data_IF_989277593780
#
_entry.id   IF_989277593780
#
_cell.length_a   1.000
_cell.length_b   1.000
_cell.length_c   1.000
_cell.angle_alpha   90.00
_cell.angle_beta   90.00
_cell.angle_gamma   90.00
#
_symmetry.space_group_name_H-M   'P 1'
#
loop_
_entity.id
_entity.type
_entity.pdbx_description
1 polymer ?
#
# COMPACT_ATOMS: atom_id res chain seq x y z
N UNK A 1 -40.00 -9.45 13.06
CA UNK A 1 -39.26 -8.59 12.39
C UNK A 1 -39.11 -8.78 11.26
N UNK A 2 -39.00 -7.92 10.46
CA UNK A 2 -39.19 -7.72 9.33
C UNK A 2 -38.14 -7.67 8.38
N UNK A 3 -37.71 -8.26 7.41
CA UNK A 3 -36.52 -8.39 6.04
C UNK A 3 -36.01 -6.73 5.95
N UNK A 4 -36.80 -5.80 6.22
CA UNK A 4 -35.88 -4.38 5.98
C UNK A 4 -34.62 -4.08 7.38
N UNK A 5 -35.65 -4.78 8.45
CA UNK A 5 -35.01 -4.02 9.69
C UNK A 5 -33.72 -5.16 9.81
N UNK A 6 -33.66 -6.28 9.55
CA UNK A 6 -32.73 -7.52 9.23
C UNK A 6 -31.52 -6.84 8.41
N UNK A 7 -31.78 -6.23 7.35
CA UNK A 7 -30.81 -6.17 6.41
C UNK A 7 -29.93 -4.78 6.83
N UNK A 8 -30.68 -3.68 7.63
CA UNK A 8 -30.22 -2.54 8.21
C UNK A 8 -28.73 -3.05 9.54
N UNK A 9 -29.50 -4.52 10.43
CA UNK A 9 -28.49 -4.51 11.15
C UNK A 9 -27.26 -5.97 10.46
N UNK A 10 -27.54 -6.31 9.37
CA UNK A 10 -26.66 -6.90 8.91
C UNK A 10 -25.30 -5.81 8.29
N UNK A 11 -26.12 -4.45 7.71
CA UNK A 11 -25.47 -3.25 7.60
C UNK A 11 -24.37 -3.06 8.57
N UNK A 12 -25.29 -2.60 9.42
CA UNK A 12 -24.53 -2.18 11.13
C UNK A 12 -23.24 -3.38 11.67
N UNK A 13 -23.43 -4.15 11.91
CA UNK A 13 -22.98 -5.03 12.08
C UNK A 13 -21.29 -5.46 10.97
N UNK A 14 -21.73 -5.33 9.55
CA UNK A 14 -20.61 -5.60 8.44
C UNK A 14 -19.68 -4.33 8.59
N UNK A 15 -20.57 -3.23 9.26
CA UNK A 15 -19.68 -1.42 9.45
C UNK A 15 -18.75 -1.46 11.06
N UNK A 16 -19.66 -2.10 12.09
CA UNK A 16 -18.67 -1.82 13.20
C UNK A 16 -17.52 -3.28 12.45
N UNK A 17 -17.59 -3.88 12.44
CA UNK A 17 -16.77 -5.10 11.96
C UNK A 17 -15.63 -5.04 11.20
N UNK A 18 -15.68 -3.70 10.40
CA UNK A 18 -14.83 -3.28 9.15
C UNK A 18 -13.79 -2.28 10.29
N UNK A 19 -14.52 -1.59 10.50
CA UNK A 19 -13.85 -0.50 11.81
C UNK A 19 -13.47 -0.66 12.62
N UNK A 20 -13.49 -2.24 13.47
CA UNK A 20 -12.91 -2.68 14.38
C UNK A 20 -11.35 -3.34 13.87
N UNK A 21 -10.60 -3.24 12.49
CA UNK A 21 -9.98 -3.60 11.64
C UNK A 21 -8.81 -2.69 11.58
N UNK A 22 -9.52 -1.35 11.53
CA UNK A 22 -8.75 -0.13 11.04
C UNK A 22 -8.11 0.22 12.85
N UNK A 23 -6.84 0.50 12.32
CA UNK A 23 -6.14 1.31 12.88
C UNK A 23 -5.59 2.74 12.82
N UNK A 24 -5.57 3.58 13.54
CA UNK A 24 -4.91 4.94 12.41
C UNK A 24 -3.64 5.36 13.47
N UNK A 25 -2.53 6.02 13.10
CA UNK A 25 -1.27 6.41 13.73
C UNK A 25 -0.76 7.78 12.87
N UNK A 26 -0.24 8.11 13.10
CA UNK A 26 0.88 9.46 12.63
C UNK A 26 2.05 9.05 12.80
N UNK A 27 2.56 8.34 13.48
CA UNK A 27 4.09 7.57 12.98
C UNK A 27 3.90 6.37 12.23
N UNK A 28 4.58 6.22 11.42
CA UNK A 28 3.99 5.20 10.03
C UNK A 28 5.78 4.20 10.66
N UNK A 29 6.71 4.84 11.06
CA UNK A 29 8.21 4.30 11.68
C UNK A 29 7.27 2.93 12.44
N UNK A 30 7.06 3.77 13.53
CA UNK A 30 6.25 2.52 14.81
C UNK A 30 5.27 1.39 14.89
N UNK A 31 4.65 1.65 13.11
CA UNK A 31 3.95 0.66 12.67
C UNK A 31 4.27 -0.53 11.74
N UNK A 32 5.25 -0.20 11.08
CA UNK A 32 5.88 -0.57 9.85
C UNK A 32 6.68 -1.80 10.47
N UNK A 33 7.13 -2.30 11.47
CA UNK A 33 7.85 -3.34 12.05
C UNK A 33 7.04 -4.67 11.96
N UNK A 34 5.83 -4.52 11.75
CA UNK A 34 4.83 -5.79 12.15
C UNK A 34 4.09 -5.85 10.94
N UNK A 35 4.09 -5.09 9.80
CA UNK A 35 3.43 -5.22 8.72
C UNK A 35 3.98 -6.14 7.94
N UNK A 36 3.14 -6.50 6.95
CA UNK A 36 3.36 -7.43 5.48
C UNK A 36 3.28 -6.59 4.57
N UNK A 37 2.48 -5.87 4.46
CA UNK A 37 2.51 -4.69 3.19
C UNK A 37 2.35 -3.93 3.41
N UNK A 38 2.94 -2.71 2.69
CA UNK A 38 2.87 -1.14 2.55
C UNK A 38 2.46 -0.87 1.46
N UNK A 39 1.32 0.23 2.00
CA UNK A 39 0.81 0.82 0.34
C UNK A 39 0.80 2.51 0.72
N UNK A 40 1.46 2.98 -0.04
CA UNK A 40 1.77 4.45 -0.05
C UNK A 40 1.06 5.27 -1.05
N UNK A 41 0.48 6.22 -0.51
CA UNK A 41 -0.51 6.83 -1.24
C UNK A 41 -0.41 8.08 -0.94
N UNK A 42 0.62 8.86 -0.65
CA UNK A 42 0.54 10.30 -0.61
C UNK A 42 1.13 11.23 -1.39
N UNK A 43 1.08 12.73 -1.44
CA UNK A 43 1.58 13.35 -2.10
C UNK A 43 2.54 13.17 -3.83
N UNK A 44 2.38 13.21 -4.65
CA UNK A 44 2.58 12.69 -6.07
C UNK A 44 4.14 13.47 -6.08
N UNK A 45 4.72 13.36 -5.18
CA UNK A 45 6.30 14.28 -5.24
C UNK A 45 7.02 13.09 -5.34
N UNK A 46 8.26 12.48 -6.22
CA UNK A 46 9.78 11.55 -6.18
C UNK A 46 10.51 12.00 -5.08
N UNK A 47 10.94 12.93 -4.60
CA UNK A 47 11.78 12.90 -3.14
C UNK A 47 10.98 12.87 -2.12
N UNK A 48 9.90 13.17 -1.80
CA UNK A 48 8.73 12.67 -0.52
C UNK A 48 8.52 11.46 -0.67
N UNK A 49 8.74 10.62 -1.45
CA UNK A 49 8.20 9.44 -1.65
C UNK A 49 9.53 8.75 -1.34
N UNK A 50 10.75 9.41 -1.84
CA UNK A 50 11.97 8.40 -1.66
C UNK A 50 12.42 8.77 -0.05
N UNK A 51 12.34 9.71 0.50
CA UNK A 51 12.08 9.88 1.79
C UNK A 51 11.66 8.95 2.80
N UNK A 52 10.50 8.89 2.06
CA UNK A 52 9.09 8.32 3.41
C UNK A 52 9.53 6.65 3.20
N UNK A 53 9.90 6.28 2.13
CA UNK A 53 10.69 4.80 1.76
C UNK A 53 11.48 4.25 2.29
N UNK A 54 13.04 5.56 2.38
CA UNK A 54 13.98 5.36 2.99
C UNK A 54 14.12 5.42 4.27
N UNK A 55 12.92 5.85 5.11
CA UNK A 55 12.49 5.77 6.83
C UNK A 55 11.92 4.78 7.07
N UNK A 56 10.96 4.12 6.08
CA UNK A 56 10.53 3.27 6.90
C UNK A 56 10.99 1.74 6.43
N UNK A 57 12.32 1.51 4.96
CA UNK A 57 13.25 0.77 4.90
C UNK A 57 14.15 0.11 6.15
N UNK A 58 14.22 0.89 7.13
CA UNK A 58 15.02 0.90 8.52
C UNK A 58 14.73 0.11 9.78
N UNK A 59 13.04 0.47 9.59
CA UNK A 59 11.92 -0.33 10.89
C UNK A 59 11.34 -1.20 9.72
N UNK A 60 11.02 -1.23 8.65
CA UNK A 60 10.38 -2.64 8.96
C UNK A 60 11.18 -3.83 8.17
N UNK A 61 10.30 -5.30 8.25
CA UNK A 61 10.58 -6.40 8.95
C UNK A 61 11.31 -6.65 7.44
N UNK A 62 11.78 -7.94 7.55
CA UNK A 62 12.95 -8.10 6.24
C UNK A 62 11.74 -8.85 5.07
N UNK A 63 10.44 -9.16 5.50
CA UNK A 63 9.86 -9.82 4.73
C UNK A 63 8.51 -8.90 3.98
N UNK A 64 8.57 -7.78 4.90
CA UNK A 64 7.77 -6.33 4.28
C UNK A 64 7.60 -6.29 2.89
N UNK A 65 6.84 -6.30 2.00
CA UNK A 65 6.66 -5.67 0.82
C UNK A 65 5.93 -4.36 0.33
N UNK A 66 6.90 -3.48 0.02
CA UNK A 66 6.47 -2.08 -0.24
C UNK A 66 5.67 -2.47 -2.00
N UNK A 67 4.26 -1.11 -2.24
CA UNK A 67 3.86 -0.55 -3.03
C UNK A 67 3.21 0.45 -2.89
N UNK A 68 3.74 1.20 -3.99
CA UNK A 68 3.55 2.90 -4.47
C UNK A 68 2.03 2.51 -5.77
N UNK A 69 1.05 3.23 -4.75
CA UNK A 69 -0.71 3.87 -5.87
C UNK A 69 -0.22 5.03 -7.06
N UNK A 70 1.32 5.40 -6.67
CA UNK A 70 1.66 6.28 -7.52
C UNK A 70 0.97 6.02 -9.70
N UNK A 71 0.88 7.04 -9.84
CA UNK A 71 -0.42 6.85 -11.45
C UNK A 71 1.06 7.70 -12.10
N UNK A 72 1.98 8.01 -11.98
CA UNK A 72 2.92 9.18 -13.10
C UNK A 72 4.11 8.76 -12.72
N UNK A 73 4.27 8.30 -11.93
CA UNK A 73 5.81 8.44 -10.84
C UNK A 73 6.23 6.68 -11.54
N UNK A 74 7.93 6.74 -11.93
CA UNK A 74 8.57 5.37 -12.12
C UNK A 74 8.74 4.82 -11.16
N UNK A 75 7.99 3.41 -11.19
CA UNK A 75 8.34 2.46 -9.98
C UNK A 75 9.79 2.46 -9.31
N UNK A 76 10.63 1.82 -10.49
CA UNK A 76 12.21 1.80 -10.04
C UNK A 76 12.56 3.01 -9.88
N UNK A 77 12.44 4.03 -9.87
CA UNK A 77 12.84 5.26 -9.16
C UNK A 77 12.53 5.14 -7.54
N UNK A 78 11.61 4.96 -7.61
CA UNK A 78 10.86 5.38 -5.76
C UNK A 78 11.76 3.99 -5.26
N UNK A 79 11.61 2.80 -6.09
CA UNK A 79 11.87 1.26 -5.21
C UNK A 79 13.74 1.41 -5.14
N UNK A 80 14.15 2.11 -6.17
CA UNK A 80 15.85 2.77 -5.59
C UNK A 80 16.45 3.05 -4.46
N UNK A 81 15.12 3.78 -3.71
CA UNK A 81 15.58 4.53 -2.45
C UNK A 81 15.47 3.56 -1.81
N UNK A 82 15.01 2.17 -1.80
CA UNK A 82 15.42 1.55 -0.58
C UNK A 82 16.26 0.08 -1.18
N UNK A 83 16.59 -0.63 0.05
CA UNK A 83 17.54 -1.86 -0.06
C UNK A 83 16.36 -3.11 -0.64
N UNK A 84 15.16 -3.28 -0.62
CA UNK A 84 14.35 -4.15 -0.16
C UNK A 84 13.54 -4.11 -2.07
N UNK A 85 14.57 -3.60 -2.95
CA UNK A 85 14.27 -3.35 -3.84
C UNK A 85 13.73 -4.65 -4.85
N UNK A 86 13.63 -5.78 -4.70
CA UNK A 86 12.74 -7.33 -5.15
C UNK A 86 11.81 -7.67 -4.40
N UNK A 87 11.67 -6.53 -3.60
CA UNK A 87 9.98 -6.52 -2.73
C UNK A 87 9.34 -5.24 -2.83
N UNK A 88 9.26 -4.86 -3.85
CA UNK A 88 8.83 -3.49 -4.56
C UNK A 88 7.74 -3.42 -5.52
N UNK A 89 6.62 -3.02 -5.52
CA UNK A 89 5.77 -2.91 -6.60
C UNK A 89 5.15 -1.29 -6.53
N UNK A 90 4.26 -1.55 -8.04
CA UNK A 90 3.09 -0.48 -8.08
C UNK A 90 2.00 -1.16 -7.61
N UNK A 91 1.14 -1.06 -7.37
CA UNK A 91 0.00 -1.22 -7.12
C UNK A 91 -1.00 0.05 -7.04
N UNK A 92 -1.39 -0.21 -8.04
CA UNK A 92 -2.12 1.74 -8.76
C UNK A 92 -3.51 1.08 -8.60
N UNK A 93 -4.53 1.73 -8.17
CA UNK A 93 -6.50 1.44 -7.95
C UNK A 93 -6.62 2.83 -8.18
N UNK A 94 -8.15 2.86 -9.00
CA UNK A 94 -9.06 3.79 -9.38
C UNK A 94 -9.83 4.01 -8.57
N UNK A 95 -9.93 5.36 -8.95
CA UNK A 95 -10.73 6.54 -8.25
C UNK A 95 -12.08 6.00 -8.77
N UNK A 96 -13.39 6.02 -7.93
CA UNK A 96 -12.95 5.82 -7.01
C UNK A 96 -13.04 4.40 -6.61
N UNK A 97 -11.58 3.91 -5.56
CA UNK A 97 -11.39 3.18 -4.50
C UNK A 97 -12.35 1.96 -4.61
N UNK A 98 -13.22 1.56 -3.50
CA UNK A 98 -14.23 0.82 -3.62
C UNK A 98 -14.76 0.80 -4.61
N UNK A 99 -14.98 1.24 -5.41
CA UNK A 99 -16.29 1.19 -6.90
C UNK A 99 -15.41 0.38 -8.01
N UNK A 100 -14.58 0.42 -8.05
CA UNK A 100 -13.32 -0.37 -9.14
C UNK A 100 -12.94 -1.28 -9.40
N UNK A 101 -12.77 -2.74 -10.28
CA UNK A 101 -12.72 -3.86 -10.20
C UNK A 101 -11.09 -4.17 -10.39
N UNK A 102 -10.25 -2.91 -10.69
CA UNK A 102 -9.32 -2.96 -11.59
C UNK A 102 -7.97 -2.58 -10.79
N UNK A 103 -7.46 -3.15 -10.73
CA UNK A 103 -5.61 -3.08 -9.89
C UNK A 103 -4.68 -3.11 -10.83
N UNK A 104 -3.94 -2.59 -11.32
CA UNK A 104 -2.68 -2.21 -12.19
C UNK A 104 -1.52 -2.73 -11.02
N UNK A 105 -1.03 -3.77 -11.48
CA UNK A 105 0.22 -4.40 -10.73
C UNK A 105 1.70 -4.50 -11.52
N UNK A 106 1.94 -2.75 -11.15
CA UNK A 106 3.69 -2.53 -12.16
C UNK A 106 4.86 -2.81 -11.37
N UNK A 107 5.65 -3.94 -12.18
CA UNK A 107 7.07 -4.54 -11.37
C UNK A 107 8.12 -3.65 -11.67
N UNK A 108 8.93 -3.72 -11.10
CA UNK A 108 9.86 -2.68 -11.35
C UNK A 108 10.79 -3.45 -12.61
N UNK A 109 11.32 -3.12 -13.31
CA UNK A 109 12.16 -2.99 -14.60
C UNK A 109 13.79 -3.48 -13.38
N UNK A 110 13.95 -5.08 -13.66
CA UNK A 110 15.53 -5.22 -13.28
C UNK A 110 16.24 -5.38 -14.86
N UNK A 111 16.95 -4.51 -14.13
CA UNK A 111 18.04 -4.22 -15.76
C UNK A 111 19.24 -5.31 -15.87
N UNK A 112 19.33 -6.35 -14.89
CA UNK A 112 20.03 -7.63 -14.33
C UNK A 112 20.06 -9.02 -15.07
N UNK A 113 18.58 -8.86 -15.28
CA UNK A 113 17.98 -10.11 -15.51
C UNK A 113 18.61 -10.66 -17.00
N UNK A 114 19.18 -9.16 -17.77
CA UNK A 114 19.59 -9.38 -19.25
C UNK A 114 21.45 -10.09 -19.61
N UNK A 115 21.88 -9.81 -18.27
CA UNK A 115 23.30 -10.04 -18.41
C UNK A 115 23.50 -12.04 -18.03
N UNK A 116 22.82 -12.78 -19.00
CA UNK A 116 23.25 -14.10 -18.97
C UNK A 116 23.39 -14.61 -20.47
#
# INVERSE_FOLDING_TARGET
MDALSLRREAGDEFVAKTLSCLSTSTDAASVVHSTDLVVEAIVENLKVKNELFQRLDKFAAEHTVFASNTSSLQITSIANSTTRQDRFAGLHFFNPVPMMKLVEVSRRLDLCAFAL
#
